data_IF_957977304246
#
_entry.id   IF_957977304246
#
_cell.length_a   1.000
_cell.length_b   1.000
_cell.length_c   1.000
_cell.angle_alpha   90.00
_cell.angle_beta   90.00
_cell.angle_gamma   90.00
#
_symmetry.space_group_name_H-M   'P 1'
#
loop_
_entity.id
_entity.type
_entity.pdbx_description
1 polymer ?
#
# COMPACT_ATOMS: atom_id res chain seq x y z
N UNK A 1 11.59 11.94 -19.48
CA UNK A 1 11.91 10.81 -19.63
C UNK A 1 12.15 10.28 -18.16
N UNK A 2 12.12 9.45 -17.67
CA UNK A 2 12.70 8.49 -16.70
C UNK A 2 13.79 8.48 -16.55
N UNK A 3 14.58 8.16 -15.58
CA UNK A 3 16.02 8.00 -15.89
C UNK A 3 15.85 6.70 -14.47
N UNK A 4 14.95 5.47 -14.63
CA UNK A 4 14.62 4.47 -13.68
C UNK A 4 15.63 3.36 -14.06
N UNK A 5 15.48 3.63 -15.80
CA UNK A 5 16.95 2.57 -16.39
C UNK A 5 18.26 2.56 -15.49
N UNK A 6 18.77 3.40 -15.05
CA UNK A 6 19.93 3.56 -14.23
C UNK A 6 20.09 2.53 -13.30
N UNK A 7 18.99 2.63 -12.59
CA UNK A 7 18.77 1.65 -11.33
C UNK A 7 18.63 0.31 -11.59
N UNK A 8 18.66 -0.34 -12.45
CA UNK A 8 18.37 -2.20 -13.24
C UNK A 8 19.48 -1.96 -13.42
N UNK A 9 20.13 -3.59 -13.46
CA UNK A 9 21.26 -3.63 -13.82
C UNK A 9 20.96 -4.56 -15.47
N UNK A 10 21.63 -4.13 -16.90
CA UNK A 10 21.49 -4.38 -17.75
C UNK A 10 20.85 -5.78 -18.33
N UNK A 11 19.72 -6.29 -18.79
CA UNK A 11 19.48 -7.74 -18.78
C UNK A 11 19.67 -8.19 -20.36
N UNK A 12 20.12 -9.52 -20.64
CA UNK A 12 20.25 -9.72 -21.73
C UNK A 12 18.94 -10.60 -22.67
N UNK A 13 18.07 -10.61 -21.45
CA UNK A 13 17.05 -11.78 -22.30
C UNK A 13 15.67 -11.39 -21.28
N UNK A 14 14.34 -11.64 -21.52
CA UNK A 14 13.39 -12.03 -20.58
C UNK A 14 13.60 -12.51 -19.92
N UNK A 15 14.33 -13.47 -19.55
CA UNK A 15 14.85 -14.73 -18.42
C UNK A 15 15.19 -13.42 -17.19
N UNK A 16 16.20 -12.89 -17.63
CA UNK A 16 17.02 -11.85 -16.65
C UNK A 16 15.85 -10.99 -16.08
N UNK A 17 15.11 -10.47 -16.60
CA UNK A 17 14.16 -9.47 -16.65
C UNK A 17 13.11 -10.09 -15.23
N UNK A 18 12.83 -10.97 -15.50
CA UNK A 18 12.00 -12.43 -14.79
C UNK A 18 12.61 -12.24 -13.61
N UNK A 19 14.20 -12.58 -13.44
CA UNK A 19 14.77 -13.37 -12.04
C UNK A 19 14.46 -11.85 -11.57
N UNK A 20 15.35 -10.73 -11.72
CA UNK A 20 15.95 -9.16 -11.48
C UNK A 20 13.95 -8.69 -10.42
N UNK A 21 13.02 -9.17 -11.22
CA UNK A 21 11.71 -8.43 -10.69
C UNK A 21 11.21 -9.74 -9.46
N UNK A 22 11.16 -11.12 -9.94
CA UNK A 22 10.81 -11.79 -9.04
C UNK A 22 11.86 -11.25 -7.43
N UNK A 23 12.98 -10.72 -7.82
CA UNK A 23 13.88 -10.78 -6.16
C UNK A 23 13.70 -9.28 -6.13
N UNK A 24 13.16 -8.44 -6.60
CA UNK A 24 12.59 -7.17 -6.06
C UNK A 24 10.97 -7.61 -5.35
N UNK A 25 10.16 -8.13 -5.72
CA UNK A 25 9.06 -8.85 -5.14
C UNK A 25 9.38 -9.68 -3.95
N UNK A 26 10.45 -10.24 -3.80
CA UNK A 26 10.72 -11.27 -2.72
C UNK A 26 11.06 -9.69 -1.46
N UNK A 27 11.32 -8.80 -1.68
CA UNK A 27 11.74 -7.30 -0.62
C UNK A 27 10.11 -6.74 -0.77
N UNK A 28 9.79 -6.37 -1.78
CA UNK A 28 8.42 -5.33 -2.00
C UNK A 28 7.11 -6.30 -0.54
N UNK A 29 7.12 -7.93 -1.20
CA UNK A 29 6.22 -8.47 -0.87
C UNK A 29 6.02 -8.01 0.50
N UNK A 30 7.08 -8.79 1.82
CA UNK A 30 7.04 -8.63 2.85
C UNK A 30 6.78 -6.90 3.55
N UNK A 31 7.68 -6.01 2.91
CA UNK A 31 7.20 -4.44 3.23
C UNK A 31 5.65 -4.32 3.36
N UNK A 32 4.71 -4.45 2.16
CA UNK A 32 3.50 -4.43 2.10
C UNK A 32 2.76 -5.42 2.98
N UNK A 33 3.06 -6.59 2.95
CA UNK A 33 2.12 -7.30 4.39
C UNK A 33 2.33 -6.36 5.60
N UNK A 34 3.64 -5.93 5.99
CA UNK A 34 4.07 -5.02 7.10
C UNK A 34 2.96 -4.30 6.84
N UNK A 35 3.00 -3.45 5.85
CA UNK A 35 2.34 -1.79 5.62
C UNK A 35 0.96 -2.23 5.54
N UNK A 36 -0.08 -2.98 5.50
CA UNK A 36 -1.13 -3.79 5.58
C UNK A 36 -1.57 -3.90 7.20
N UNK A 37 -0.33 -4.49 7.79
CA UNK A 37 -0.68 -4.97 9.21
C UNK A 37 -0.96 -3.61 10.10
N UNK A 38 -0.60 -2.32 10.12
CA UNK A 38 -0.93 -1.38 10.21
C UNK A 38 -2.07 -0.49 10.11
N UNK A 39 -3.13 -1.39 8.96
CA UNK A 39 -4.33 -1.18 9.17
C UNK A 39 -5.29 -1.57 10.37
N UNK A 40 -4.54 -2.97 10.66
CA UNK A 40 -5.28 -3.25 11.92
C UNK A 40 -5.19 -2.48 12.93
N UNK A 41 -4.51 -2.14 13.35
CA UNK A 41 -4.06 -0.93 13.92
C UNK A 41 -5.15 0.67 14.00
N UNK A 42 -5.03 0.59 12.98
CA UNK A 42 -6.02 1.89 12.75
C UNK A 42 -7.35 1.75 12.72
N UNK A 43 -7.66 0.44 12.41
CA UNK A 43 -9.37 -0.57 12.55
C UNK A 43 -9.48 -0.05 13.75
N UNK A 44 -8.80 -1.08 15.12
CA UNK A 44 -8.40 -0.64 16.45
C UNK A 44 -8.88 0.75 16.79
N UNK A 45 -7.90 1.63 16.37
CA UNK A 45 -8.03 3.26 17.18
C UNK A 45 -9.11 3.80 16.37
N UNK A 46 -9.76 3.38 15.20
CA UNK A 46 -10.59 4.47 14.93
C UNK A 46 -12.12 4.23 15.35
N UNK A 47 -12.95 4.94 15.50
CA UNK A 47 -14.48 4.65 16.48
C UNK A 47 -15.60 4.34 15.53
N UNK A 48 -15.37 5.03 14.22
CA UNK A 48 -16.54 5.07 13.44
C UNK A 48 -16.50 4.53 12.22
N UNK A 49 -16.92 3.64 11.45
CA UNK A 49 -16.81 3.01 9.91
C UNK A 49 -16.31 4.52 9.09
N UNK A 50 -17.27 5.46 9.29
CA UNK A 50 -17.18 6.50 8.07
C UNK A 50 -15.07 7.16 8.68
N UNK A 51 -14.68 7.10 9.46
CA UNK A 51 -13.24 7.29 9.83
C UNK A 51 -12.56 6.15 9.03
N UNK A 52 -12.84 5.20 7.89
CA UNK A 52 -12.00 4.13 7.20
C UNK A 52 -11.28 4.51 5.98
N UNK A 53 -12.31 5.33 5.50
CA UNK A 53 -11.75 6.30 4.54
C UNK A 53 -11.89 7.88 4.78
N UNK A 54 -10.42 8.24 4.09
CA UNK A 54 -10.01 9.53 4.74
C UNK A 54 -8.99 10.08 3.18
N UNK A 55 -10.12 10.96 2.18
CA UNK A 55 -9.72 11.33 1.25
C UNK A 55 -8.16 12.14 1.35
N UNK A 56 -8.46 13.19 2.63
CA UNK A 56 -7.62 14.05 2.49
C UNK A 56 -5.80 13.22 2.77
N UNK A 57 -6.07 12.41 3.82
CA UNK A 57 -4.87 11.31 3.68
C UNK A 57 -4.66 10.65 2.44
N UNK A 58 -5.41 10.21 2.09
CA UNK A 58 -4.77 9.10 0.47
C UNK A 58 -4.09 10.47 -0.38
N UNK A 59 -4.94 11.69 -0.69
CA UNK A 59 -4.25 13.30 -1.76
C UNK A 59 -2.84 13.23 -0.90
N UNK A 60 -2.65 13.45 0.05
CA UNK A 60 -1.58 14.00 1.06
C UNK A 60 -0.25 12.47 0.63
N UNK A 61 -1.06 11.33 0.75
CA UNK A 61 -0.21 10.12 0.57
C UNK A 61 0.35 10.16 -1.32
N UNK A 62 -0.64 10.30 -1.73
CA UNK A 62 -0.66 10.38 -3.46
C UNK A 62 0.70 11.50 -3.36
N UNK A 63 0.18 12.99 -3.24
CA UNK A 63 1.36 13.71 -3.30
C UNK A 63 2.75 12.94 -2.89
N UNK A 64 3.20 12.77 -1.57
CA UNK A 64 4.43 11.96 -1.24
C UNK A 64 5.08 11.19 -1.90
N UNK A 65 4.26 10.31 -2.82
CA UNK A 65 5.01 9.33 -3.52
C UNK A 65 5.01 9.79 -5.11
N UNK A 66 4.31 10.80 -5.52
CA UNK A 66 4.57 11.39 -6.75
C UNK A 66 6.00 12.29 -6.58
N UNK A 67 6.26 12.78 -5.09
CA UNK A 67 7.72 13.77 -5.22
C UNK A 67 8.70 12.68 -5.16
N UNK A 68 8.52 11.57 -4.08
CA UNK A 68 9.50 10.44 -3.96
C UNK A 68 9.70 9.92 -5.35
N UNK A 69 8.69 9.62 -6.56
CA UNK A 69 9.11 8.54 -7.45
C UNK A 69 10.11 10.17 -8.56
N UNK A 70 9.45 11.27 -8.76
CA UNK A 70 10.63 12.30 -9.59
C UNK A 70 11.69 12.08 -8.66
N UNK A 71 11.74 12.53 -7.26
CA UNK A 71 13.65 12.24 -7.04
C UNK A 71 14.46 11.57 -7.48
N UNK A 72 13.66 9.97 -7.41
CA UNK A 72 14.16 9.21 -8.25
C UNK A 72 14.54 8.41 -9.46
N UNK A 73 13.99 9.68 -10.64
CA UNK A 73 14.23 9.62 -11.25
C UNK A 73 12.66 8.98 -12.36
N UNK A 74 11.87 8.19 -10.99
CA UNK A 74 10.92 7.59 -11.50
C UNK A 74 9.60 8.12 -12.46
N UNK A 75 8.39 8.00 -12.97
CA UNK A 75 7.19 8.37 -13.78
C UNK A 75 6.38 8.07 -12.11
N UNK A 76 6.18 9.80 -11.73
CA UNK A 76 5.57 9.84 -10.76
C UNK A 76 3.79 9.16 -10.79
N UNK A 77 3.31 9.21 -12.51
CA UNK A 77 1.95 8.96 -12.83
C UNK A 77 1.75 7.47 -12.82
N UNK A 78 2.91 6.67 -13.07
CA UNK A 78 2.74 5.50 -12.83
C UNK A 78 2.77 4.76 -11.29
N UNK A 79 3.63 5.87 -10.22
CA UNK A 79 3.43 5.46 -8.79
C UNK A 79 2.35 5.99 -8.02
N UNK A 80 1.98 6.78 -8.85
CA UNK A 80 0.15 7.30 -8.20
C UNK A 80 -0.89 5.97 -8.59
N UNK A 81 -0.64 5.43 -9.87
CA UNK A 81 -1.88 4.73 -10.21
C UNK A 81 -1.04 3.61 -8.97
N UNK A 82 -0.61 2.83 -8.85
CA UNK A 82 -0.13 2.07 -7.91
C UNK A 82 -0.60 2.02 -6.66
N UNK A 83 0.07 3.37 -5.63
CA UNK A 83 -0.39 3.70 -4.65
C UNK A 83 -2.06 4.14 -4.09
N UNK A 84 -2.51 4.43 -5.39
CA UNK A 84 -4.40 4.44 -5.31
C UNK A 84 -4.85 3.20 -5.35
N UNK A 85 -4.33 2.59 -6.34
CA UNK A 85 -5.09 0.81 -6.07
C UNK A 85 -4.40 0.17 -4.75
N UNK A 86 -3.52 0.79 -4.53
CA UNK A 86 -2.93 0.21 -2.91
C UNK A 86 -3.96 0.76 -1.81
N UNK A 87 -4.56 2.32 -1.77
CA UNK A 87 -4.89 2.39 -0.52
C UNK A 87 -6.71 1.61 -0.50
N UNK A 88 -6.93 2.01 -1.92
CA UNK A 88 -8.52 1.23 -2.05
C UNK A 88 -7.99 -0.13 -1.21
N UNK A 89 -7.02 -0.92 -1.67
CA UNK A 89 -7.72 -2.04 -1.03
C UNK A 89 -6.70 -2.77 0.61
N UNK A 90 -6.26 -0.91 0.45
CA UNK A 90 -5.91 -1.41 2.51
C UNK A 90 -7.33 -0.66 3.21
N UNK A 91 -7.97 0.28 2.76
CA UNK A 91 -9.26 0.52 3.18
C UNK A 91 -10.26 -0.67 3.10
N UNK A 92 -10.30 -1.12 1.81
CA UNK A 92 -11.38 -2.43 1.98
C UNK A 92 -11.03 -3.69 3.05
N UNK A 93 -9.78 -3.70 3.09
CA UNK A 93 -8.69 -4.49 4.56
C UNK A 93 -9.78 -4.39 5.52
N UNK A 94 -9.26 -2.71 5.87
CA UNK A 94 -9.29 -1.99 7.27
C UNK A 94 -11.32 -2.32 7.55
N UNK A 95 -11.88 -1.98 6.39
CA UNK A 95 -13.57 -2.40 6.30
C UNK A 95 -13.83 -3.49 7.24
N UNK A 96 -13.12 -4.48 6.71
CA UNK A 96 -13.48 -6.04 7.26
C UNK A 96 -12.88 -6.41 8.86
N UNK A 97 -11.62 -5.97 8.54
CA UNK A 97 -10.96 -5.81 10.45
C UNK A 97 -11.60 -5.45 11.23
N UNK A 98 -12.28 -4.03 10.92
CA UNK A 98 -12.98 -3.08 11.63
C UNK A 98 -14.39 -3.41 11.88
N UNK A 99 -15.10 -4.26 11.04
CA UNK A 99 -16.06 -4.84 11.12
C UNK A 99 -16.32 -6.10 12.12
N UNK A 100 -15.06 -6.70 12.25
CA UNK A 100 -14.99 -8.03 12.97
C UNK A 100 -14.37 -7.60 14.44
N UNK A 101 -13.83 -6.76 14.59
CA UNK A 101 -13.43 -5.97 15.54
C UNK A 101 -14.95 -5.52 16.57
N UNK A 102 -15.44 -5.07 15.94
CA UNK A 102 -16.85 -4.39 16.58
C UNK A 102 -17.91 -5.58 16.34
N UNK A 103 -17.71 -6.55 15.96
CA UNK A 103 -18.48 -7.81 16.00
C UNK A 103 -17.93 -8.65 17.44
N UNK A 104 -17.05 -8.82 18.13
CA UNK A 104 -16.49 -9.26 18.70
C UNK A 104 -16.47 -8.76 20.30
N UNK A 105 -16.64 -7.46 20.13
CA UNK A 105 -16.84 -6.56 21.19
C UNK A 105 -18.45 -6.72 21.55
N UNK A 106 -19.44 -6.70 20.54
CA UNK A 106 -20.25 -6.76 20.92
C UNK A 106 -21.36 -8.34 21.93
N UNK A 107 -20.26 -9.54 21.10
CA UNK A 107 -20.73 -10.95 21.88
C UNK A 107 -20.00 -10.59 23.51
N UNK A 108 -19.32 -9.81 23.73
CA UNK A 108 -18.43 -9.72 24.83
C UNK A 108 -18.96 -9.05 26.10
N UNK A 109 -19.82 -8.18 25.86
CA UNK A 109 -20.94 -7.95 26.30
C UNK A 109 -21.98 -8.52 27.06
N UNK A 110 -22.23 -9.26 26.50
CA UNK A 110 -23.61 -10.30 26.60
C UNK A 110 -23.39 -11.62 27.62
N UNK A 111 -22.13 -11.42 28.23
CA UNK A 111 -21.88 -12.80 29.15
C UNK A 111 -21.67 -11.89 30.43
#
# INVERSE_FOLDING_TARGET
>A
MTRAIEKVKPCQDMQDVRRAINALDDVLVPLLVERVGYMTQAARIKQRASQVRDEARIEDIVQRVRRGASKEGGDSDVIEQIYRSLMEACIAFEEREFARLRSHAAQGESA
#
